data_IF_910978077569
#
_entry.id   IF_910978077569
#
_cell.length_a   1.000
_cell.length_b   1.000
_cell.length_c   1.000
_cell.angle_alpha   90.00
_cell.angle_beta   90.00
_cell.angle_gamma   90.00
#
_symmetry.space_group_name_H-M   'P 1'
#
loop_
_entity.id
_entity.type
_entity.pdbx_description
1 polymer ?
#
# COMPACT_ATOMS: atom_id res chain seq x y z
N UNK A 1 37.01 -2.76 9.03
CA UNK A 1 36.10 -2.61 10.58
C UNK A 1 35.18 -3.72 11.00
N UNK A 2 35.37 -4.60 11.49
CA UNK A 2 34.61 -5.60 11.58
C UNK A 2 33.24 -5.56 11.75
N UNK A 3 32.47 -6.33 10.76
CA UNK A 3 31.16 -6.30 11.09
C UNK A 3 30.80 -7.13 12.52
N UNK A 4 29.63 -6.50 12.98
CA UNK A 4 29.04 -6.61 14.34
C UNK A 4 28.78 -8.13 13.58
N UNK A 5 28.60 -9.12 15.21
CA UNK A 5 28.36 -10.39 15.23
C UNK A 5 27.46 -10.85 15.37
N UNK A 6 26.23 -9.55 15.50
CA UNK A 6 24.86 -9.66 15.49
C UNK A 6 23.91 -10.04 14.17
N UNK A 7 23.10 -10.61 13.68
CA UNK A 7 22.17 -10.78 12.52
C UNK A 7 21.00 -10.01 12.72
N UNK A 8 20.17 -9.21 12.13
CA UNK A 8 19.33 -8.60 12.33
C UNK A 8 18.03 -9.12 12.10
N UNK A 9 18.07 -10.43 11.23
CA UNK A 9 17.10 -11.30 10.84
C UNK A 9 17.67 -12.25 10.68
N UNK A 10 16.82 -13.42 10.53
CA UNK A 10 17.04 -14.75 10.26
C UNK A 10 15.83 -15.26 9.23
N UNK A 11 16.14 -15.57 8.23
CA UNK A 11 15.10 -16.42 7.33
C UNK A 11 15.36 -17.53 7.26
N UNK A 12 14.49 -18.79 7.25
CA UNK A 12 14.44 -19.85 6.91
C UNK A 12 13.67 -20.38 5.91
N UNK A 13 14.37 -20.83 4.94
CA UNK A 13 13.56 -21.39 3.39
C UNK A 13 13.04 -23.05 3.91
N UNK A 14 11.67 -23.63 3.60
CA UNK A 14 11.96 -25.06 4.16
C UNK A 14 11.48 -25.59 2.77
N UNK A 15 11.77 -27.05 2.25
CA UNK A 15 11.21 -27.41 1.16
C UNK A 15 10.62 -29.10 2.16
N UNK A 16 8.94 -28.97 2.24
CA UNK A 16 8.66 -29.92 3.24
C UNK A 16 9.24 -29.27 4.16
N UNK A 17 9.34 -30.32 5.10
CA UNK A 17 10.10 -30.77 6.80
C UNK A 17 11.53 -30.11 6.90
N UNK A 18 12.09 -30.12 5.62
CA UNK A 18 13.75 -29.98 5.61
C UNK A 18 14.24 -28.28 5.25
N UNK A 19 14.53 -28.18 6.20
CA UNK A 19 15.45 -26.47 6.59
C UNK A 19 16.83 -26.62 5.13
N UNK A 20 16.22 -25.85 3.88
CA UNK A 20 17.39 -25.85 2.71
C UNK A 20 18.31 -24.73 2.83
N UNK A 21 17.49 -23.64 3.62
CA UNK A 21 18.66 -22.12 3.34
C UNK A 21 18.32 -21.39 4.49
N UNK A 22 19.39 -20.71 5.12
CA UNK A 22 18.98 -20.09 5.88
C UNK A 22 19.79 -18.52 5.16
N UNK A 23 18.64 -17.18 5.60
CA UNK A 23 19.45 -16.19 4.98
C UNK A 23 19.48 -15.52 6.37
N UNK A 24 20.81 -14.88 6.77
CA UNK A 24 20.80 -13.88 7.58
C UNK A 24 21.16 -12.12 7.12
N UNK A 25 20.60 -11.51 7.49
CA UNK A 25 20.61 -9.98 7.34
C UNK A 25 21.30 -9.35 8.54
N UNK A 26 22.32 -8.80 8.54
CA UNK A 26 23.23 -7.35 9.10
C UNK A 26 23.26 -6.00 8.73
N UNK A 27 23.00 -5.32 9.48
CA UNK A 27 22.89 -3.85 9.32
C UNK A 27 24.26 -3.08 9.81
N UNK A 28 24.71 -2.70 8.75
CA UNK A 28 26.20 -1.89 9.24
C UNK A 28 26.16 0.06 8.92
N UNK A 29 26.00 0.21 9.82
CA UNK A 29 26.40 2.26 9.38
C UNK A 29 27.99 2.47 8.99
N UNK A 30 27.82 2.43 7.93
CA UNK A 30 29.44 3.56 7.51
C UNK A 30 29.70 4.42 6.94
N UNK A 31 30.56 5.45 7.81
CA UNK A 31 30.44 6.92 7.63
C UNK A 31 31.48 6.83 6.35
N UNK A 32 30.61 7.83 5.42
CA UNK A 32 31.52 8.26 3.59
C UNK A 32 32.61 8.97 3.91
N UNK A 33 32.79 9.87 5.60
CA UNK A 33 34.12 10.09 5.35
C UNK A 33 35.65 9.53 5.32
N UNK A 34 36.12 10.09 4.16
CA UNK A 34 37.86 9.35 4.21
C UNK A 34 37.64 8.25 3.54
N UNK A 35 36.14 7.45 2.93
CA UNK A 35 36.15 6.07 2.36
C UNK A 35 36.31 6.03 0.63
N UNK A 36 37.52 5.58 0.13
CA UNK A 36 37.54 5.64 -1.28
C UNK A 36 36.62 3.94 -1.81
N UNK A 37 36.74 3.24 -0.83
CA UNK A 37 36.12 1.95 -1.60
C UNK A 37 35.68 0.97 -0.24
N UNK A 38 34.94 -0.01 -0.64
CA UNK A 38 34.56 -1.04 0.53
C UNK A 38 33.94 -2.39 -0.26
N UNK A 39 34.79 -2.85 0.60
CA UNK A 39 34.28 -4.94 0.24
C UNK A 39 33.89 -5.63 1.01
N UNK A 40 33.38 -6.55 1.05
CA UNK A 40 32.27 -7.24 2.13
C UNK A 40 33.41 -8.52 1.91
N UNK A 41 33.69 -9.09 2.91
CA UNK A 41 34.66 -10.44 2.90
C UNK A 41 34.05 -11.34 4.02
N UNK A 42 33.47 -12.40 3.63
CA UNK A 42 33.28 -13.39 4.56
C UNK A 42 34.60 -14.05 4.85
N UNK A 43 34.54 -14.20 6.49
CA UNK A 43 35.85 -15.10 7.42
C UNK A 43 35.15 -16.18 7.59
N UNK A 44 35.54 -17.00 7.03
CA UNK A 44 35.38 -18.68 7.91
C UNK A 44 35.62 -19.06 9.11
N UNK A 45 35.28 -20.08 9.49
CA UNK A 45 36.13 -20.56 11.03
C UNK A 45 37.47 -20.86 10.50
N UNK A 46 37.57 -21.79 9.73
CA UNK A 46 39.18 -22.51 9.32
C UNK A 46 39.88 -20.86 8.57
N UNK A 47 39.76 -19.80 8.95
CA UNK A 47 40.04 -18.60 8.69
C UNK A 47 40.66 -18.34 7.12
N UNK A 48 39.56 -18.89 6.42
CA UNK A 48 39.93 -18.94 4.72
C UNK A 48 38.91 -17.31 4.56
N UNK A 49 38.89 -16.81 3.25
CA UNK A 49 38.21 -15.44 3.09
C UNK A 49 37.71 -15.53 1.99
N UNK A 50 35.96 -15.32 1.54
CA UNK A 50 35.79 -15.23 0.15
C UNK A 50 35.10 -13.79 0.19
N UNK A 51 35.34 -12.99 -0.79
CA UNK A 51 34.79 -11.66 -0.93
C UNK A 51 33.03 -12.00 -1.85
N UNK A 52 32.37 -11.36 -0.80
CA UNK A 52 31.09 -11.45 -1.24
C UNK A 52 30.72 -10.84 -2.69
N UNK A 53 29.68 -10.92 -3.68
CA UNK A 53 29.08 -10.70 -4.62
C UNK A 53 27.62 -10.19 -4.10
N UNK A 54 27.73 -8.62 -4.15
CA UNK A 54 27.14 -7.61 -4.11
C UNK A 54 26.09 -7.98 -4.95
N UNK A 55 24.62 -7.87 -4.23
CA UNK A 55 23.09 -7.52 -4.80
C UNK A 55 22.78 -6.40 -4.24
N UNK A 56 22.25 -5.11 -4.92
CA UNK A 56 21.24 -4.52 -4.78
C UNK A 56 20.19 -4.43 -4.28
N UNK A 57 19.38 -4.41 -3.00
CA UNK A 57 17.95 -4.30 -3.17
C UNK A 57 17.31 -3.04 -3.91
N UNK A 58 15.98 -3.14 -3.86
CA UNK A 58 15.58 -2.39 -4.83
C UNK A 58 15.81 -0.84 -4.06
N UNK A 59 15.50 -0.43 -2.67
CA UNK A 59 15.86 0.62 -2.46
C UNK A 59 17.22 1.36 -2.39
N UNK A 60 18.06 0.62 -3.03
CA UNK A 60 19.50 0.99 -2.92
C UNK A 60 19.92 2.06 -3.93
N UNK A 61 19.31 2.64 -4.73
CA UNK A 61 19.53 3.58 -5.79
C UNK A 61 20.66 3.02 -6.60
N UNK A 62 20.94 2.09 -6.83
CA UNK A 62 22.27 1.83 -7.29
C UNK A 62 21.55 0.10 -8.36
N UNK A 63 21.21 0.43 -9.28
CA UNK A 63 21.12 -1.24 -9.74
C UNK A 63 21.28 -1.45 -10.93
N UNK A 64 22.45 -0.74 -11.95
CA UNK A 64 23.20 -1.57 -13.08
C UNK A 64 24.41 -1.24 -13.34
N UNK A 65 25.15 -1.41 -14.06
CA UNK A 65 26.58 -1.48 -14.19
C UNK A 65 27.41 -0.05 -14.01
N UNK A 66 26.73 1.21 -14.66
CA UNK A 66 26.87 2.34 -14.62
C UNK A 66 26.37 3.27 -13.77
N UNK A 67 25.03 3.01 -13.58
CA UNK A 67 24.45 3.78 -12.05
C UNK A 67 25.13 4.30 -11.19
N UNK A 68 24.62 5.08 -10.46
CA UNK A 68 25.34 5.62 -9.13
C UNK A 68 24.08 6.13 -8.78
N UNK A 69 24.39 6.81 -7.37
CA UNK A 69 23.59 7.70 -7.00
C UNK A 69 24.71 8.39 -5.66
N UNK A 70 24.22 9.45 -5.69
CA UNK A 70 24.31 10.89 -5.19
C UNK A 70 24.26 10.42 -3.50
N UNK A 71 24.65 10.69 -2.15
CA UNK A 71 24.68 10.75 -0.92
C UNK A 71 25.40 11.94 -0.54
N UNK A 72 24.59 12.84 0.11
CA UNK A 72 25.75 14.35 0.12
C UNK A 72 26.48 14.60 -0.55
N UNK A 73 27.79 14.84 -0.43
CA UNK A 73 28.72 15.15 -1.34
C UNK A 73 29.50 14.25 -1.55
N UNK A 74 28.73 12.44 -1.84
CA UNK A 74 29.80 11.79 -2.38
C UNK A 74 28.95 11.31 -3.48
N UNK A 75 29.66 10.36 -4.63
CA UNK A 75 28.97 10.03 -5.63
C UNK A 75 29.54 8.71 -5.22
N UNK A 76 28.48 7.77 -5.02
CA UNK A 76 28.74 6.01 -5.13
C UNK A 76 28.07 5.21 -5.85
N UNK A 77 28.74 4.24 -6.03
CA UNK A 77 28.62 3.55 -7.18
C UNK A 77 29.58 1.85 -7.23
N UNK A 78 28.67 0.35 -8.03
CA UNK A 78 28.79 -0.33 -7.72
C UNK A 78 30.45 -0.66 -9.01
N UNK A 79 31.09 -1.47 -8.60
CA UNK A 79 32.03 -1.50 -9.54
C UNK A 79 33.24 -3.24 -9.26
N UNK A 80 32.02 -4.30 -9.95
CA UNK A 80 32.77 -5.60 -9.26
C UNK A 80 32.67 -5.99 -8.18
N UNK A 81 33.28 -6.32 -7.23
CA UNK A 81 32.94 -6.57 -5.63
C UNK A 81 32.80 -6.03 -5.02
N UNK A 82 32.87 -4.69 -5.32
CA UNK A 82 33.40 -3.51 -4.49
C UNK A 82 32.30 -2.10 -4.68
N UNK A 83 32.22 -1.34 -3.62
CA UNK A 83 31.70 -0.20 -3.32
C UNK A 83 32.12 1.13 -3.44
N UNK A 84 32.70 1.66 -4.57
CA UNK A 84 33.27 3.05 -4.37
C UNK A 84 32.76 3.89 -4.62
N UNK A 85 33.74 4.78 -3.47
CA UNK A 85 33.03 6.45 -2.86
C UNK A 85 34.16 7.33 -3.53
N UNK A 86 33.64 8.60 -4.05
CA UNK A 86 34.11 9.35 -4.93
C UNK A 86 33.42 10.79 -4.30
N UNK A 87 34.11 12.00 -3.85
CA UNK A 87 33.92 13.02 -3.70
C UNK A 87 33.00 13.72 -4.92
N UNK A 88 32.07 14.21 -4.53
CA UNK A 88 31.21 14.85 -6.15
C UNK A 88 31.78 16.05 -5.93
N UNK A 89 31.96 16.11 -7.55
CA UNK A 89 32.31 17.57 -8.46
C UNK A 89 30.96 17.44 -9.50
N UNK A 90 30.80 18.63 -10.14
CA UNK A 90 30.13 19.01 -11.06
C UNK A 90 30.22 18.04 -12.35
N UNK A 91 31.62 17.85 -12.41
CA UNK A 91 32.42 17.50 -13.67
C UNK A 91 32.05 15.96 -13.46
N UNK A 92 32.51 15.35 -12.61
CA UNK A 92 32.49 13.80 -11.95
C UNK A 92 31.15 13.32 -11.84
N UNK A 93 30.15 14.25 -11.58
CA UNK A 93 28.75 13.72 -11.77
C UNK A 93 27.94 14.11 -13.53
N UNK A 94 28.76 14.71 -14.25
CA UNK A 94 28.38 15.09 -15.79
C UNK A 94 28.88 13.76 -16.32
N UNK A 95 30.17 13.40 -16.33
CA UNK A 95 30.97 12.08 -16.65
C UNK A 95 30.42 10.81 -16.45
N UNK A 96 29.26 10.36 -15.04
CA UNK A 96 28.77 9.85 -14.79
C UNK A 96 27.74 9.68 -15.52
N UNK A 97 26.86 10.78 -15.42
CA UNK A 97 25.47 10.27 -16.48
C UNK A 97 25.73 10.33 -17.87
N UNK A 98 26.38 10.83 -18.56
CA UNK A 98 26.92 10.61 -19.76
C UNK A 98 27.23 9.38 -20.00
N UNK A 99 28.13 8.92 -18.93
CA UNK A 99 28.21 7.22 -19.54
C UNK A 99 27.20 5.88 -19.30
N UNK A 100 26.27 7.39 -18.17
CA UNK A 100 24.88 5.94 -17.96
C UNK A 100 24.27 6.51 -19.02
N UNK A 101 23.90 7.45 -19.72
CA UNK A 101 23.17 7.45 -20.79
C UNK A 101 23.74 6.93 -22.14
N UNK A 102 24.86 6.73 -22.55
CA UNK A 102 25.40 5.83 -23.82
C UNK A 102 25.04 4.23 -23.13
N UNK A 103 25.08 3.97 -21.66
CA UNK A 103 24.82 2.33 -20.96
C UNK A 103 23.08 2.34 -22.05
N UNK A 104 22.44 2.82 -21.44
CA UNK A 104 21.18 3.17 -21.76
C UNK A 104 20.57 3.14 -23.27
N UNK A 105 21.66 3.52 -24.02
CA UNK A 105 21.58 3.62 -25.73
C UNK A 105 21.49 2.66 -26.13
N UNK A 106 22.97 1.66 -25.52
CA UNK A 106 23.08 0.47 -26.05
C UNK A 106 22.05 -0.28 -25.46
N UNK A 107 21.48 -0.50 -24.82
CA UNK A 107 21.05 -1.03 -23.87
C UNK A 107 19.44 -0.43 -24.76
N UNK A 108 19.59 -0.15 -25.81
CA UNK A 108 17.90 0.41 -26.19
C UNK A 108 17.23 1.14 -25.41
N UNK A 109 17.12 1.69 -24.59
CA UNK A 109 16.24 2.08 -23.58
C UNK A 109 15.72 3.29 -23.62
N UNK A 110 15.58 3.83 -24.83
CA UNK A 110 15.48 5.29 -25.44
C UNK A 110 14.38 6.51 -24.80
N UNK A 111 13.44 6.02 -24.47
CA UNK A 111 12.30 6.52 -23.19
C UNK A 111 12.57 6.64 -22.04
N UNK A 112 13.70 5.96 -21.75
CA UNK A 112 14.37 6.28 -20.21
C UNK A 112 15.41 7.19 -20.62
N UNK A 113 16.11 7.43 -21.42
CA UNK A 113 16.71 8.58 -21.39
C UNK A 113 16.20 9.39 -21.77
N UNK A 114 14.81 10.54 -22.17
CA UNK A 114 14.40 10.95 -21.99
C UNK A 114 13.10 11.57 -20.57
N UNK A 115 13.01 10.67 -20.06
CA UNK A 115 12.79 10.74 -18.24
C UNK A 115 14.14 11.25 -18.06
N UNK A 116 15.06 11.09 -18.36
CA UNK A 116 16.43 11.24 -17.19
C UNK A 116 16.56 12.51 -17.52
N UNK A 117 16.74 13.12 -19.11
CA UNK A 117 16.94 14.64 -19.37
C UNK A 117 15.61 15.14 -18.62
N UNK A 118 14.65 14.97 -18.90
CA UNK A 118 13.41 15.63 -18.68
C UNK A 118 13.32 15.76 -17.21
N UNK A 119 13.75 14.72 -16.19
CA UNK A 119 14.14 14.96 -14.54
C UNK A 119 15.18 16.59 -14.25
N UNK A 120 16.34 16.09 -15.26
CA UNK A 120 17.11 17.34 -14.59
C UNK A 120 17.15 18.28 -14.98
N UNK A 121 16.64 18.71 -16.59
CA UNK A 121 15.74 19.85 -16.69
C UNK A 121 14.69 20.70 -15.44
N UNK A 122 13.81 19.45 -15.62
CA UNK A 122 12.69 19.83 -14.82
C UNK A 122 13.44 20.21 -13.07
N UNK A 123 14.05 19.55 -12.62
CA UNK A 123 14.96 19.48 -11.16
C UNK A 123 15.26 21.08 -10.90
N UNK A 124 15.84 21.80 -12.26
CA UNK A 124 16.75 22.91 -12.14
C UNK A 124 15.65 23.77 -11.75
N UNK A 125 14.26 23.54 -11.96
CA UNK A 125 13.11 24.72 -11.81
C UNK A 125 12.32 24.55 -10.77
N UNK A 126 12.12 23.30 -10.15
CA UNK A 126 11.40 22.71 -9.41
C UNK A 126 11.89 23.34 -7.63
N UNK A 127 10.94 24.46 -7.46
CA UNK A 127 11.48 24.74 -5.80
C UNK A 127 10.56 24.53 -5.13
N UNK A 128 9.31 23.48 -5.21
CA UNK A 128 8.55 23.40 -4.25
C UNK A 128 8.76 21.73 -4.15
N UNK A 129 8.74 20.92 -2.78
CA UNK A 129 8.58 20.07 -2.61
C UNK A 129 7.25 19.25 -3.34
N UNK A 130 7.52 17.91 -4.47
CA UNK A 130 6.26 17.42 -4.70
C UNK A 130 5.71 16.50 -4.17
N UNK A 131 4.41 16.30 -3.37
CA UNK A 131 3.86 15.40 -2.77
C UNK A 131 2.85 14.70 -3.59
N UNK A 132 2.80 12.94 -3.97
CA UNK A 132 2.02 12.24 -4.57
C UNK A 132 1.12 11.89 -3.58
N UNK A 133 0.19 11.56 -3.77
CA UNK A 133 -1.13 10.92 -3.00
C UNK A 133 -1.81 9.93 -3.65
N UNK A 134 -2.17 9.12 -3.44
CA UNK A 134 -2.90 7.81 -4.07
C UNK A 134 -3.69 6.98 -3.00
N UNK A 135 -5.08 5.86 -3.14
CA UNK A 135 -5.79 5.03 -3.21
C UNK A 135 -5.01 4.20 -3.72
N UNK A 136 -6.42 3.61 -4.40
CA UNK A 136 -6.18 2.27 -5.10
C UNK A 136 -5.56 2.91 -6.78
N UNK A 137 -5.97 2.50 -8.05
CA UNK A 137 -5.62 2.77 -8.90
C UNK A 137 -6.50 3.42 -9.54
N UNK A 138 -8.35 2.92 -9.61
CA UNK A 138 -9.43 3.09 -9.80
C UNK A 138 -10.44 3.66 -9.28
N UNK A 139 -10.08 3.86 -7.71
CA UNK A 139 -10.79 4.41 -6.90
C UNK A 139 -10.06 5.50 -5.58
N UNK A 140 -10.87 6.04 -5.53
CA UNK A 140 -10.23 7.43 -4.03
C UNK A 140 -11.57 7.25 -3.56
N UNK A 141 -11.54 6.70 -2.32
CA UNK A 141 -12.75 6.32 -1.12
C UNK A 141 -11.92 5.56 0.14
N UNK A 142 -11.14 6.18 0.16
CA UNK A 142 -9.79 5.49 1.52
C UNK A 142 -9.34 7.29 2.04
N UNK A 143 -7.85 6.14 3.19
CA UNK A 143 -7.37 7.42 3.90
C UNK A 143 -6.63 8.47 2.87
N UNK A 144 -6.10 7.99 1.86
CA UNK A 144 -5.47 8.94 0.63
C UNK A 144 -6.46 9.80 0.13
N UNK A 145 -7.83 9.70 0.07
CA UNK A 145 -9.09 10.98 -0.33
C UNK A 145 -8.53 11.85 0.41
N UNK A 146 -9.16 11.39 2.05
CA UNK A 146 -9.22 12.23 3.05
C UNK A 146 -8.00 13.18 3.22
N UNK A 147 -6.78 12.63 3.27
CA UNK A 147 -5.64 13.32 3.62
C UNK A 147 -5.07 14.19 2.65
N UNK A 148 -5.37 14.07 1.15
CA UNK A 148 -5.30 14.87 -0.19
C UNK A 148 -6.53 16.18 0.18
N UNK A 149 -7.86 15.70 0.43
CA UNK A 149 -8.77 16.84 0.94
C UNK A 149 -8.19 17.70 1.87
N UNK A 150 -7.98 17.16 3.22
CA UNK A 150 -6.94 17.95 4.30
C UNK A 150 -6.38 18.91 3.46
N UNK A 151 -4.91 18.14 2.76
CA UNK A 151 -3.68 18.90 2.48
C UNK A 151 -3.88 20.09 1.54
N UNK A 152 -5.78 20.19 1.16
CA UNK A 152 -6.11 21.52 0.23
C UNK A 152 -6.68 22.78 0.81
N UNK A 153 -6.99 22.16 1.86
CA UNK A 153 -6.87 23.21 3.04
C UNK A 153 -6.19 23.98 4.10
N UNK A 154 -4.76 23.25 4.18
CA UNK A 154 -3.61 23.81 4.62
C UNK A 154 -2.59 24.96 3.83
N UNK A 155 -2.77 26.06 3.85
CA UNK A 155 -1.96 26.44 3.02
C UNK A 155 -0.59 26.58 3.29
N UNK A 156 0.48 25.91 2.52
CA UNK A 156 1.48 25.23 2.41
C UNK A 156 2.15 25.69 0.66
N UNK A 157 2.63 26.74 1.19
CA UNK A 157 3.53 27.35 -0.09
C UNK A 157 4.60 26.98 -0.60
N UNK A 158 5.38 26.25 0.54
CA UNK A 158 6.58 24.91 -0.18
C UNK A 158 6.32 23.71 -1.05
N UNK A 159 4.95 23.13 -0.66
CA UNK A 159 4.53 21.71 -1.02
C UNK A 159 3.51 21.79 -2.50
N UNK A 160 3.37 21.31 -3.22
CA UNK A 160 2.77 20.83 -4.24
C UNK A 160 2.13 19.79 -3.90
N UNK A 161 0.71 19.75 -3.97
CA UNK A 161 0.21 18.32 -3.92
C UNK A 161 -0.48 17.93 -5.10
N UNK A 162 -0.31 16.14 -5.68
CA UNK A 162 -1.05 15.84 -6.94
C UNK A 162 -1.70 14.59 -6.19
N UNK A 163 -2.95 14.51 -6.22
CA UNK A 163 -3.81 12.95 -5.91
C UNK A 163 -3.38 11.77 -7.86
N UNK A 164 -3.31 10.63 -7.86
CA UNK A 164 -2.79 10.09 -8.77
C UNK A 164 -4.15 9.29 -8.90
N UNK A 165 -4.93 8.72 -10.19
CA UNK A 165 -5.24 7.88 -10.36
C UNK A 165 -5.70 7.80 -11.91
N UNK A 166 -6.48 6.18 -12.39
CA UNK A 166 -6.51 6.21 -13.69
C UNK A 166 -7.38 7.42 -13.73
N UNK A 167 -8.00 7.80 -15.64
CA UNK A 167 -8.37 8.80 -15.94
C UNK A 167 -10.04 8.54 -16.18
N UNK A 168 -10.04 6.92 -16.90
CA UNK A 168 -11.36 5.84 -16.75
C UNK A 168 -12.05 5.65 -15.89
N UNK A 169 -12.17 6.41 -14.73
CA UNK A 169 -13.09 6.11 -13.22
C UNK A 169 -13.82 7.11 -12.72
N UNK A 170 -14.68 7.22 -11.85
CA UNK A 170 -15.83 7.97 -11.73
C UNK A 170 -15.17 9.22 -11.05
N UNK A 171 -14.47 8.16 -10.06
CA UNK A 171 -13.20 9.54 -9.17
C UNK A 171 -12.11 10.24 -9.36
N UNK A 172 -11.93 9.62 -10.79
CA UNK A 172 -11.17 10.84 -11.53
C UNK A 172 -11.76 12.32 -11.80
N UNK A 173 -12.86 12.43 -12.03
CA UNK A 173 -13.82 13.58 -11.88
C UNK A 173 -13.64 13.98 -10.70
N UNK A 174 -14.33 13.57 -9.55
CA UNK A 174 -14.46 13.83 -8.22
C UNK A 174 -13.32 14.16 -7.85
N UNK A 175 -11.81 13.56 -7.80
CA UNK A 175 -10.96 14.47 -7.22
C UNK A 175 -10.34 15.63 -7.86
N UNK A 176 -10.62 15.97 -9.39
CA UNK A 176 -10.34 17.23 -9.89
C UNK A 176 -10.60 18.41 -9.08
N UNK A 177 -11.92 18.20 -8.40
CA UNK A 177 -12.98 19.28 -7.67
C UNK A 177 -12.25 19.79 -6.58
N UNK A 178 -11.06 18.93 -6.28
CA UNK A 178 -10.30 19.31 -4.89
C UNK A 178 -8.97 19.87 -4.94
N UNK A 179 -8.28 19.36 -6.08
CA UNK A 179 -6.75 19.49 -6.60
C UNK A 179 -6.53 19.32 -7.78
N UNK A 180 -5.42 18.92 -7.96
CA UNK A 180 -4.72 18.76 -9.29
C UNK A 180 -4.07 17.37 -8.97
N UNK A 181 -4.84 16.19 -10.23
CA UNK A 181 -4.70 14.88 -10.16
C UNK A 181 -3.82 14.73 -11.56
N UNK A 182 -3.13 13.60 -11.46
CA UNK A 182 -2.49 12.91 -12.05
C UNK A 182 -2.78 11.40 -12.61
N UNK A 183 -2.52 11.61 -13.87
CA UNK A 183 -3.36 10.69 -14.54
C UNK A 183 -2.42 9.13 -14.60
N UNK A 184 -2.00 8.06 -13.57
CA UNK A 184 -1.53 6.88 -13.85
C UNK A 184 -1.27 6.40 -15.19
N UNK A 185 0.57 6.41 -15.01
CA UNK A 185 0.85 5.43 -16.34
C UNK A 185 1.47 6.51 -17.34
N UNK A 186 0.77 8.24 -17.51
CA UNK A 186 1.01 8.88 -18.52
C UNK A 186 2.75 9.42 -18.00
N UNK A 187 3.04 10.23 -18.66
CA UNK A 187 4.27 10.62 -18.78
C UNK A 187 4.69 12.08 -17.77
N UNK A 188 3.71 12.74 -17.53
CA UNK A 188 3.54 13.69 -16.20
C UNK A 188 3.48 13.22 -15.02
N UNK A 189 2.80 12.04 -15.00
CA UNK A 189 2.89 11.12 -13.54
C UNK A 189 4.23 10.48 -13.48
N UNK A 190 4.85 10.14 -14.32
CA UNK A 190 6.50 9.30 -14.21
C UNK A 190 7.53 10.29 -13.93
N UNK A 191 7.08 11.36 -14.39
CA UNK A 191 7.80 12.39 -14.16
C UNK A 191 8.06 12.91 -12.50
N UNK A 192 6.63 13.62 -12.90
CA UNK A 192 6.34 13.79 -11.44
C UNK A 192 6.50 13.06 -10.28
N UNK A 193 6.37 11.80 -10.74
CA UNK A 193 6.85 10.72 -9.67
C UNK A 193 8.22 10.80 -9.33
N UNK A 194 9.32 10.83 -10.22
CA UNK A 194 10.65 10.75 -10.12
C UNK A 194 11.19 12.30 -9.09
N UNK A 195 10.73 13.15 -9.38
CA UNK A 195 10.71 14.59 -8.65
C UNK A 195 10.00 14.88 -7.88
N UNK A 196 9.31 13.69 -6.96
CA UNK A 196 8.75 13.59 -5.13
C UNK A 196 9.73 13.32 -4.48
N UNK A 197 9.06 13.92 -3.73
CA UNK A 197 9.68 14.32 -2.35
C UNK A 197 9.34 12.74 -1.38
N UNK A 198 7.96 12.88 -1.68
CA UNK A 198 6.65 11.81 -0.68
C UNK A 198 6.11 11.12 -1.51
N UNK A 199 5.63 10.33 -1.41
CA UNK A 199 3.88 9.07 -1.86
C UNK A 199 3.61 8.85 -0.91
N UNK A 200 2.73 9.25 -0.83
CA UNK A 200 1.78 8.65 0.50
C UNK A 200 0.56 7.92 -0.10
N UNK A 201 0.25 6.92 0.59
CA UNK A 201 -1.00 6.45 -0.13
C UNK A 201 -1.11 5.40 0.83
N UNK A 202 -2.84 4.97 0.97
CA UNK A 202 -3.52 3.76 1.78
C UNK A 202 -3.05 2.48 1.46
N UNK A 203 -2.00 2.45 0.05
CA UNK A 203 -1.90 1.29 -0.14
C UNK A 203 -0.37 0.85 -0.39
N UNK A 204 0.04 0.00 -0.32
CA UNK A 204 1.41 -0.41 -0.49
C UNK A 204 1.82 -1.20 -1.87
N UNK A 205 0.75 -1.39 -2.50
CA UNK A 205 0.96 -2.41 -4.19
C UNK A 205 2.60 -1.79 -4.81
N UNK A 206 2.85 -2.68 -5.89
CA UNK A 206 3.68 -2.24 -7.04
C UNK A 206 2.93 -0.97 -7.68
N UNK A 207 2.01 -0.90 -8.05
CA UNK A 207 1.59 0.45 -8.83
C UNK A 207 1.84 1.99 -8.40
N UNK A 208 2.39 1.76 -7.00
CA UNK A 208 2.41 2.81 -5.97
C UNK A 208 4.05 3.16 -6.13
N UNK A 209 4.49 1.89 -5.56
CA UNK A 209 5.95 2.29 -6.01
C UNK A 209 6.84 2.36 -6.91
N UNK A 210 6.59 1.73 -8.17
CA UNK A 210 7.31 1.27 -9.27
C UNK A 210 6.46 1.77 -10.99
N UNK A 211 6.23 3.00 -11.14
CA UNK A 211 5.42 3.07 -12.08
C UNK A 211 6.18 2.89 -13.29
N UNK A 212 7.28 2.35 -13.59
CA UNK A 212 8.06 1.97 -14.51
C UNK A 212 8.31 0.46 -14.72
N UNK A 213 7.52 -0.34 -13.83
CA UNK A 213 7.09 -2.03 -13.94
C UNK A 213 8.67 -2.43 -14.12
N UNK A 214 8.92 -3.51 -15.40
CA UNK A 214 10.13 -4.36 -15.36
C UNK A 214 11.67 -3.25 -15.69
N UNK A 215 10.95 -1.95 -15.95
CA UNK A 215 12.32 -1.01 -16.54
C UNK A 215 12.49 -0.23 -15.48
N UNK A 216 12.25 -0.04 -14.32
CA UNK A 216 12.44 0.21 -12.50
C UNK A 216 13.67 0.47 -12.38
N UNK A 217 14.65 -0.99 -13.04
CA UNK A 217 15.94 -1.42 -12.57
C UNK A 217 17.09 -0.19 -13.54
N UNK A 218 16.43 0.33 -14.48
CA UNK A 218 17.30 1.17 -15.25
C UNK A 218 16.96 2.88 -14.70
N UNK A 219 16.36 3.12 -13.58
CA UNK A 219 15.79 4.52 -13.68
C UNK A 219 15.13 4.81 -11.92
N UNK A 220 15.36 3.80 -11.22
CA UNK A 220 15.31 3.75 -9.42
C UNK A 220 16.63 4.63 -8.74
N UNK A 221 17.57 4.72 -9.77
CA UNK A 221 18.77 5.64 -8.94
C UNK A 221 18.19 7.06 -8.87
N UNK A 222 17.04 7.40 -9.62
CA UNK A 222 16.43 8.81 -9.60
C UNK A 222 15.31 8.72 -8.63
N UNK A 223 14.74 7.50 -7.74
CA UNK A 223 14.03 7.58 -6.71
C UNK A 223 14.30 8.57 -5.34
N UNK A 224 13.79 9.74 -5.12
CA UNK A 224 14.28 10.02 -3.88
C UNK A 224 13.02 10.42 -2.91
N UNK A 225 11.95 9.83 -3.26
CA UNK A 225 10.83 9.46 -2.54
C UNK A 225 11.13 9.24 -1.01
N UNK A 226 10.44 9.23 0.00
CA UNK A 226 10.04 8.82 0.90
C UNK A 226 8.73 8.11 0.73
N UNK A 227 8.16 6.93 1.27
CA UNK A 227 6.66 6.76 1.02
C UNK A 227 6.43 6.74 2.73
N UNK A 228 5.13 7.31 2.81
CA UNK A 228 4.16 7.04 3.99
C UNK A 228 3.33 6.59 3.51
N UNK A 229 2.97 5.60 3.96
CA UNK A 229 1.80 4.48 4.13
C UNK A 229 0.48 4.93 5.29
N UNK A 230 -0.51 5.00 4.48
CA UNK A 230 -1.61 5.32 5.48
C UNK A 230 -2.50 4.65 6.07
N UNK A 231 -2.10 3.21 5.74
CA UNK A 231 -3.05 2.20 5.24
C UNK A 231 -4.10 1.93 5.05
N UNK A 232 -5.03 0.93 4.30
CA UNK A 232 -5.75 0.71 4.25
C UNK A 232 -7.40 0.22 5.50
N UNK A 233 -6.84 -0.52 6.16
CA UNK A 233 -7.80 -0.81 7.18
C UNK A 233 -6.28 -0.93 8.60
N UNK A 234 -7.11 -1.57 9.90
CA UNK A 234 -6.55 -1.93 10.94
C UNK A 234 -5.55 -3.34 10.64
N UNK A 235 -4.71 -3.75 10.48
CA UNK A 235 -3.97 -4.83 10.42
C UNK A 235 -4.16 -5.77 11.54
N UNK A 236 -4.60 -7.11 11.49
CA UNK A 236 -4.97 -7.95 12.58
C UNK A 236 -4.28 -8.75 12.26
N UNK A 237 -4.18 -9.54 11.36
CA UNK A 237 -2.79 -10.78 10.83
C UNK A 237 -1.50 -10.07 10.56
N UNK A 238 -0.57 -11.06 10.62
CA UNK A 238 0.65 -11.00 10.03
C UNK A 238 0.63 -10.22 8.63
N UNK A 239 0.88 -9.66 8.37
CA UNK A 239 1.31 -9.19 7.26
C UNK A 239 2.93 -8.80 7.01
N UNK A 240 3.88 -9.15 7.77
CA UNK A 240 5.26 -9.29 7.57
C UNK A 240 6.02 -9.65 6.22
N UNK A 241 5.54 -10.33 6.21
CA UNK A 241 6.47 -11.35 4.82
C UNK A 241 5.82 -9.83 3.66
N UNK A 242 4.57 -9.18 3.72
CA UNK A 242 4.47 -8.23 2.47
C UNK A 242 4.76 -7.15 2.92
N UNK A 243 4.67 -6.61 4.08
CA UNK A 243 5.15 -5.02 4.28
C UNK A 243 6.42 -4.39 5.29
N UNK A 244 7.11 -5.61 5.12
CA UNK A 244 8.36 -6.07 5.93
C UNK A 244 9.36 -4.54 5.68
N UNK A 245 10.33 -3.79 6.43
CA UNK A 245 10.56 -2.35 5.64
C UNK A 245 12.07 -3.15 4.74
N UNK A 246 12.27 -4.31 4.56
CA UNK A 246 13.33 -4.20 3.19
C UNK A 246 12.45 -4.40 1.75
N UNK A 247 11.19 -4.93 2.13
CA UNK A 247 10.25 -4.81 0.44
C UNK A 247 9.14 -3.74 0.53
N UNK A 248 9.32 -2.67 1.08
CA UNK A 248 8.78 -1.41 1.10
C UNK A 248 8.95 -0.50 1.45
N UNK A 249 9.86 -0.72 2.54
CA UNK A 249 10.81 1.22 2.90
C UNK A 249 9.84 2.23 3.20
N UNK A 250 9.42 1.55 3.83
CA UNK A 250 7.97 2.73 4.48
C UNK A 250 8.57 3.57 5.91
N UNK A 251 8.60 4.84 5.30
CA UNK A 251 8.76 5.77 5.56
C UNK A 251 8.36 6.55 7.62
N UNK A 252 6.80 6.60 6.81
CA UNK A 252 6.13 6.66 8.04
C UNK A 252 5.17 5.49 7.85
N UNK A 253 4.86 4.94 8.96
CA UNK A 253 4.01 3.49 8.76
C UNK A 253 2.64 4.10 9.99
N UNK A 254 1.81 4.50 9.46
CA UNK A 254 0.46 4.97 10.54
C UNK A 254 -0.50 3.85 10.92
N UNK A 255 -0.85 3.64 12.33
CA UNK A 255 -1.35 2.66 12.66
C UNK A 255 -2.48 3.56 13.73
N UNK A 256 -3.72 2.80 14.08
CA UNK A 256 -4.77 3.07 15.18
C UNK A 256 -4.90 2.89 15.85
N UNK A 257 -3.93 1.33 16.39
CA UNK A 257 -4.77 1.07 17.48
C UNK A 257 -3.25 0.74 18.13
N UNK A 258 -3.15 0.52 19.16
CA UNK A 258 -2.13 0.48 20.43
C UNK A 258 -1.29 -1.00 20.10
N UNK A 259 -2.61 -2.05 19.73
CA UNK A 259 -2.10 -3.62 19.73
C UNK A 259 -1.77 -3.48 18.04
N UNK A 260 -2.01 -3.17 16.82
CA UNK A 260 -1.58 -2.79 16.01
C UNK A 260 -0.11 -2.36 16.05
N UNK A 261 0.00 -0.62 16.39
CA UNK A 261 1.41 -0.29 17.01
C UNK A 261 2.81 -1.12 17.45
N UNK A 262 2.28 -1.87 18.18
CA UNK A 262 2.72 -3.28 19.15
C UNK A 262 3.56 -3.88 18.31
N UNK A 263 2.73 -4.59 17.52
CA UNK A 263 2.94 -5.87 16.66
C UNK A 263 3.70 -5.69 15.46
N UNK A 264 3.80 -4.52 15.16
CA UNK A 264 4.41 -3.71 13.80
C UNK A 264 5.97 -3.38 14.20
N UNK A 265 6.21 -3.17 15.72
CA UNK A 265 7.18 -2.51 15.90
C UNK A 265 7.79 -3.71 16.83
N UNK A 266 7.41 -4.20 17.00
CA UNK A 266 8.26 -5.51 17.92
C UNK A 266 7.71 -7.08 16.55
N UNK A 267 7.05 -7.05 15.95
CA UNK A 267 7.07 -7.98 15.32
C UNK A 267 8.29 -8.44 14.20
N UNK A 268 7.99 -8.94 12.84
CA UNK A 268 8.81 -9.41 11.64
C UNK A 268 8.66 -8.15 10.70
N UNK A 269 7.98 -7.13 10.84
CA UNK A 269 8.33 -5.88 10.12
C UNK A 269 9.40 -4.94 10.12
N UNK A 270 9.95 -5.19 10.98
CA UNK A 270 11.86 -4.53 11.18
C UNK A 270 11.42 -3.30 11.24
N UNK A 271 10.81 -2.64 11.26
CA UNK A 271 10.11 -0.95 11.44
C UNK A 271 10.29 -0.52 13.23
N UNK A 272 11.04 0.56 13.30
CA UNK A 272 11.02 1.12 14.81
C UNK A 272 10.22 2.12 15.24
N UNK A 273 9.91 2.61 16.35
CA UNK A 273 9.03 3.79 16.63
C UNK A 273 9.51 5.02 16.12
N UNK A 274 10.66 5.12 15.18
CA UNK A 274 10.36 6.27 14.66
C UNK A 274 10.05 6.11 13.28
N UNK A 275 9.34 5.24 12.53
CA UNK A 275 8.76 4.63 11.50
C UNK A 275 7.14 4.78 11.85
N UNK A 276 6.93 4.04 12.78
CA UNK A 276 5.56 3.43 13.42
C UNK A 276 4.98 4.41 14.10
N UNK A 277 3.57 5.04 13.49
CA UNK A 277 3.27 6.49 14.02
C UNK A 277 2.03 6.18 14.60
N UNK A 278 1.52 5.81 16.01
CA UNK A 278 -0.17 6.31 15.99
C UNK A 278 -0.56 7.16 16.21
N UNK A 279 -1.08 7.36 15.17
CA UNK A 279 -2.08 8.86 14.78
C UNK A 279 -3.14 8.42 14.58
N UNK A 280 -3.85 7.23 14.36
CA UNK A 280 -5.60 7.14 13.79
C UNK A 280 -5.40 7.39 12.01
N UNK A 281 -6.21 6.91 11.37
CA UNK A 281 -6.36 6.59 9.92
C UNK A 281 -7.43 8.01 9.33
N UNK A 282 -6.80 8.56 8.62
CA UNK A 282 -7.46 9.93 7.94
C UNK A 282 -8.71 9.78 7.96
N UNK A 283 -9.58 8.69 7.24
CA UNK A 283 -10.80 8.78 6.96
C UNK A 283 -11.25 8.55 8.51
N UNK A 284 -11.27 8.20 9.63
CA UNK A 284 -11.81 8.48 10.79
C UNK A 284 -12.50 10.03 11.17
N UNK A 285 -11.90 10.93 10.60
CA UNK A 285 -12.04 12.36 10.86
C UNK A 285 -13.60 12.84 10.70
N UNK A 286 -14.34 11.91 9.51
CA UNK A 286 -15.62 11.76 8.95
C UNK A 286 -16.87 10.71 9.37
N UNK A 287 -16.28 9.62 9.88
CA UNK A 287 -16.83 8.91 10.72
C UNK A 287 -18.14 9.65 11.86
N UNK A 288 -19.13 10.01 12.10
CA UNK A 288 -20.55 10.49 12.79
C UNK A 288 -20.69 9.74 13.39
N UNK A 289 -21.20 9.82 14.66
CA UNK A 289 -22.10 8.68 15.63
C UNK A 289 -23.73 9.25 15.55
N UNK A 290 -24.10 9.01 14.38
CA UNK A 290 -25.53 9.50 13.95
C UNK A 290 -26.65 8.13 15.17
N UNK A 291 -26.18 6.88 14.87
CA UNK A 291 -26.96 6.05 15.48
C UNK A 291 -28.29 5.93 15.19
N UNK A 292 -28.33 5.69 13.93
CA UNK A 292 -30.49 5.82 13.64
C UNK A 292 -30.16 4.17 13.91
N UNK A 293 -32.15 4.30 14.37
CA UNK A 293 -32.60 2.83 14.32
C UNK A 293 -32.73 2.06 13.17
N UNK A 294 -31.21 1.47 12.74
CA UNK A 294 -30.86 0.92 11.93
C UNK A 294 -29.95 -0.13 12.01
N UNK A 295 -29.87 -1.63 11.37
CA UNK A 295 -28.77 -2.48 11.61
C UNK A 295 -28.37 -2.97 10.31
N UNK A 296 -27.14 -2.93 9.97
CA UNK A 296 -26.37 -3.36 9.04
C UNK A 296 -25.83 -4.67 9.22
N UNK A 297 -26.00 -5.25 7.99
CA UNK A 297 -25.22 -6.67 7.57
C UNK A 297 -24.60 -6.80 6.82
N UNK A 298 -23.06 -7.18 6.80
CA UNK A 298 -22.44 -6.88 6.29
C UNK A 298 -21.28 -7.61 5.98
N UNK A 299 -21.12 -9.33 5.08
CA UNK A 299 -20.68 -10.26 5.50
C UNK A 299 -19.31 -9.98 4.24
N UNK A 300 -18.11 -10.71 5.09
CA UNK A 300 -16.88 -11.11 4.53
C UNK A 300 -17.31 -12.06 2.92
N UNK A 301 -16.08 -11.42 1.81
CA UNK A 301 -16.32 -12.66 1.10
C UNK A 301 -15.65 -13.93 1.29
N UNK A 302 -15.82 -14.83 0.57
CA UNK A 302 -15.01 -16.51 0.68
C UNK A 302 -14.29 -16.77 -0.62
N UNK A 303 -13.19 -16.99 -0.49
CA UNK A 303 -12.73 -17.34 -1.18
C UNK A 303 -12.81 -18.37 -2.72
N UNK A 304 -13.79 -19.04 -1.94
CA UNK A 304 -14.59 -20.46 -2.85
C UNK A 304 -15.51 -19.86 -3.57
N UNK A 305 -16.14 -18.89 -3.26
CA UNK A 305 -17.29 -17.93 -4.20
C UNK A 305 -17.10 -16.89 -4.92
N UNK A 306 -15.78 -16.64 -5.02
CA UNK A 306 -15.27 -15.94 -6.04
C UNK A 306 -14.12 -16.54 -7.27
N UNK A 307 -14.71 -16.44 -8.10
CA UNK A 307 -13.66 -16.78 -9.44
C UNK A 307 -12.70 -15.66 -10.05
N UNK A 308 -11.08 -16.36 -9.87
CA UNK A 308 -10.09 -15.58 -9.94
C UNK A 308 -10.12 -15.46 -11.49
N UNK A 309 -10.96 -14.25 -11.91
CA UNK A 309 -10.42 -14.13 -13.39
C UNK A 309 -8.86 -13.08 -13.63
N UNK A 310 -7.91 -14.13 -13.73
CA UNK A 310 -6.72 -13.64 -13.78
C UNK A 310 -6.29 -12.03 -14.90
N UNK A 311 -7.16 -11.56 -15.62
CA UNK A 311 -6.91 -10.08 -16.09
C UNK A 311 -7.59 -9.06 -15.70
N UNK A 312 -8.23 -8.97 -14.69
CA UNK A 312 -9.01 -7.93 -13.65
C UNK A 312 -9.21 -8.45 -12.16
N UNK A 313 -8.53 -7.70 -11.61
CA UNK A 313 -8.31 -8.56 -10.31
C UNK A 313 -9.66 -7.79 -9.44
N UNK A 314 -10.54 -7.23 -10.01
CA UNK A 314 -11.48 -5.89 -9.10
C UNK A 314 -12.68 -6.20 -9.75
N UNK A 315 -12.96 -6.47 -11.21
CA UNK A 315 -14.21 -7.35 -11.63
C UNK A 315 -14.39 -8.69 -11.86
N UNK A 316 -14.76 -9.21 -10.82
CA UNK A 316 -15.23 -10.83 -10.72
C UNK A 316 -16.36 -11.02 -11.40
N UNK A 317 -16.56 -12.33 -12.36
CA UNK A 317 -17.70 -13.25 -12.61
C UNK A 317 -18.55 -13.02 -11.87
N UNK A 318 -19.74 -13.38 -12.47
CA UNK A 318 -20.93 -13.90 -11.05
C UNK A 318 -20.87 -15.76 -11.35
N UNK A 319 -20.77 -16.24 -10.04
CA UNK A 319 -20.71 -17.47 -9.87
C UNK A 319 -22.19 -17.99 -9.64
N UNK A 320 -22.69 -18.87 -11.17
CA UNK A 320 -23.74 -19.40 -11.26
C UNK A 320 -24.01 -20.60 -9.85
N UNK A 321 -23.34 -21.04 -9.20
CA UNK A 321 -23.22 -21.79 -8.24
C UNK A 321 -23.69 -21.16 -6.85
N UNK A 322 -23.26 -20.30 -6.59
CA UNK A 322 -23.47 -19.22 -5.69
C UNK A 322 -24.77 -19.44 -4.54
N UNK A 323 -26.07 -19.47 -5.10
CA UNK A 323 -27.05 -20.06 -4.08
C UNK A 323 -27.42 -21.43 -3.70
N UNK A 324 -26.07 -21.96 -4.09
CA UNK A 324 -26.25 -23.38 -3.25
C UNK A 324 -25.14 -23.66 -2.19
N UNK A 325 -24.27 -22.33 -2.16
CA UNK A 325 -23.51 -22.27 -0.71
C UNK A 325 -24.21 -21.65 0.31
N UNK A 326 -23.40 -22.43 1.24
CA UNK A 326 -23.91 -22.30 3.15
C UNK A 326 -23.89 -20.93 2.91
N UNK A 327 -22.92 -20.07 2.42
CA UNK A 327 -23.15 -18.68 2.52
C UNK A 327 -24.51 -17.91 1.81
N UNK A 328 -24.90 -18.09 1.10
CA UNK A 328 -26.11 -17.86 0.58
C UNK A 328 -27.42 -18.66 1.44
N UNK A 329 -27.05 -19.60 1.76
CA UNK A 329 -28.56 -19.65 2.41
C UNK A 329 -28.73 -19.31 3.83
N UNK A 330 -27.41 -19.08 4.77
CA UNK A 330 -27.51 -18.49 5.83
C UNK A 330 -27.69 -16.94 5.77
N UNK A 331 -27.35 -16.21 4.29
CA UNK A 331 -27.58 -14.55 4.78
C UNK A 331 -28.94 -14.57 4.31
N UNK A 332 -29.06 -15.18 3.16
CA UNK A 332 -30.71 -15.39 3.13
C UNK A 332 -31.75 -15.31 3.89
N UNK A 333 -31.50 -16.88 4.13
CA UNK A 333 -32.46 -16.84 5.51
C UNK A 333 -32.68 -15.97 6.66
N UNK A 334 -31.39 -15.62 7.14
CA UNK A 334 -31.20 -14.51 7.94
C UNK A 334 -31.76 -13.21 7.64
N UNK A 335 -32.10 -12.94 6.69
CA UNK A 335 -32.77 -11.13 5.81
C UNK A 335 -33.63 -11.18 5.70
N UNK A 336 -34.91 -12.90 5.95
CA UNK A 336 -35.83 -13.34 5.90
C UNK A 336 -36.49 -13.84 6.94
N UNK A 337 -35.85 -13.89 7.98
CA UNK A 337 -36.55 -15.01 9.67
C UNK A 337 -36.98 -13.98 10.14
N UNK A 338 -38.39 -14.64 10.19
CA UNK A 338 -39.43 -14.08 11.15
C UNK A 338 -39.24 -13.22 11.72
N UNK A 339 -39.04 -14.30 12.65
CA UNK A 339 -38.45 -13.76 14.08
C UNK A 339 -37.98 -12.11 14.30
N UNK A 340 -36.78 -12.22 13.82
CA UNK A 340 -36.06 -11.08 13.08
C UNK A 340 -36.74 -10.14 12.82
N UNK A 341 -37.71 -10.08 11.43
CA UNK A 341 -38.56 -9.14 10.88
C UNK A 341 -39.37 -8.57 12.35
N UNK A 342 -40.20 -9.65 13.11
CA UNK A 342 -41.05 -9.26 13.62
C UNK A 342 -40.49 -8.29 15.08
N UNK A 343 -39.12 -8.36 15.30
CA UNK A 343 -38.24 -7.75 16.67
C UNK A 343 -38.00 -6.31 16.04
N UNK A 344 -37.20 -6.43 14.56
CA UNK A 344 -37.13 -4.96 13.93
C UNK A 344 -38.69 -4.15 13.80
N UNK A 345 -39.58 -4.24 13.61
CA UNK A 345 -41.52 -3.87 13.19
C UNK A 345 -41.55 -3.42 14.57
N UNK A 346 -40.93 -4.42 15.73
CA UNK A 346 -41.96 -3.88 17.55
C UNK A 346 -40.90 -2.46 17.47
N UNK A 347 -39.71 -2.87 17.16
CA UNK A 347 -38.72 -1.70 18.07
C UNK A 347 -38.62 -0.65 16.89
N UNK A 348 -39.18 -0.52 15.91
CA UNK A 348 -39.04 0.65 15.31
C UNK A 348 -37.62 0.47 14.50
N UNK A 349 -37.08 -0.69 14.20
CA UNK A 349 -35.84 -0.55 13.72
C UNK A 349 -35.89 -1.16 12.15
N UNK A 350 -35.17 -0.52 11.06
CA UNK A 350 -34.55 -1.18 9.47
C UNK A 350 -33.49 -2.11 9.54
N UNK A 351 -33.46 -2.86 9.00
CA UNK A 351 -31.90 -3.75 8.39
C UNK A 351 -31.70 -2.90 6.98
N UNK A 352 -30.11 -3.14 6.84
CA UNK A 352 -29.55 -3.18 5.79
C UNK A 352 -28.90 -3.67 5.39
N UNK A 353 -28.82 -4.68 3.96
CA UNK A 353 -27.88 -5.96 3.51
C UNK A 353 -27.14 -4.93 2.75
N UNK A 354 -25.39 -5.27 2.68
CA UNK A 354 -24.81 -5.28 2.03
C UNK A 354 -23.70 -6.02 1.38
N UNK A 355 -23.38 -6.73 0.28
CA UNK A 355 -22.50 -7.32 0.26
C UNK A 355 -20.75 -6.82 -0.36
N UNK A 356 -19.94 -7.61 0.42
CA UNK A 356 -18.44 -7.10 -0.33
C UNK A 356 -18.47 -6.85 -1.61
N UNK A 357 -17.49 -5.50 -2.13
CA UNK A 357 -17.72 -5.49 -3.50
C UNK A 357 -17.10 -6.71 -4.40
N UNK A 358 -16.31 -7.62 -4.10
CA UNK A 358 -15.98 -8.91 -4.91
C UNK A 358 -17.16 -9.99 -5.11
N UNK A 359 -18.19 -9.88 -4.09
CA UNK A 359 -19.42 -10.46 -4.28
C UNK A 359 -20.61 -9.39 -4.94
N UNK A 360 -20.27 -8.16 -5.47
CA UNK A 360 -21.63 -7.32 -5.96
C UNK A 360 -22.37 -7.79 -6.91
N UNK A 361 -21.73 -8.55 -7.97
CA UNK A 361 -22.14 -9.66 -9.13
C UNK A 361 -23.68 -10.46 -8.68
N UNK A 362 -23.28 -11.12 -7.62
CA UNK A 362 -24.50 -12.13 -6.52
C UNK A 362 -25.46 -11.54 -5.55
N UNK A 363 -25.35 -10.20 -5.49
CA UNK A 363 -26.22 -9.28 -4.88
C UNK A 363 -27.72 -9.53 -5.60
N UNK A 364 -28.24 -9.50 -6.65
CA UNK A 364 -29.43 -9.60 -7.27
C UNK A 364 -29.88 -11.28 -7.16
N UNK A 365 -28.62 -12.13 -6.55
CA UNK A 365 -29.68 -13.40 -5.74
C UNK A 365 -30.35 -13.91 -4.55
N UNK A 366 -29.99 -12.50 -4.35
CA UNK A 366 -30.75 -12.11 -2.23
C UNK A 366 -32.39 -11.62 -3.14
N UNK A 367 -33.20 -12.61 -2.40
CA UNK A 367 -34.50 -12.28 -2.56
C UNK A 367 -35.37 -11.71 -1.13
N UNK A 368 -36.14 -11.02 -1.06
CA UNK A 368 -36.71 -10.34 0.15
C UNK A 368 -38.08 -11.49 0.25
N UNK A 369 -38.77 -11.84 1.04
CA UNK A 369 -40.15 -12.58 1.47
C UNK A 369 -40.94 -10.99 1.55
N UNK A 370 -42.26 -11.39 1.25
CA UNK A 370 -43.32 -9.93 1.77
C UNK A 370 -42.90 -9.25 2.64
N UNK A 371 -42.96 -10.33 4.14
CA UNK A 371 -42.89 -9.65 5.39
C UNK A 371 -41.36 -8.69 5.72
N UNK A 372 -40.81 -9.23 4.91
CA UNK A 372 -39.15 -8.15 4.68
C UNK A 372 -39.16 -7.36 3.91
N UNK A 373 -39.83 -7.28 3.36
CA UNK A 373 -39.59 -5.94 2.22
C UNK A 373 -39.75 -4.80 3.05
N UNK A 374 -40.39 -4.04 3.84
CA UNK A 374 -40.64 -3.37 4.53
C UNK A 374 -39.51 -2.96 5.34
N UNK A 375 -38.83 -3.72 5.98
CA UNK A 375 -37.96 -3.82 7.00
C UNK A 375 -36.50 -4.50 6.60
N UNK A 376 -36.00 -4.50 5.32
CA UNK A 376 -34.50 -5.05 5.09
C UNK A 376 -34.53 -4.05 3.53
N UNK A 377 -33.33 -2.97 3.49
CA UNK A 377 -33.13 -3.04 2.41
C UNK A 377 -31.54 -3.55 1.60
N UNK A 378 -32.10 -4.08 0.77
CA UNK A 378 -30.79 -4.70 -0.13
C UNK A 378 -29.88 -3.73 -0.92
N UNK A 379 -28.52 -3.41 -0.61
CA UNK A 379 -27.57 -2.11 -1.38
C UNK A 379 -27.49 -2.74 -2.93
N UNK A 380 -27.53 -2.31 -3.66
CA UNK A 380 -27.38 -3.07 -5.19
C UNK A 380 -26.51 -2.03 -5.79
N UNK A 381 -26.21 -0.61 -5.30
CA UNK A 381 -25.43 0.58 -5.80
C UNK A 381 -23.95 0.35 -5.06
N UNK A 382 -22.99 1.03 -5.42
CA UNK A 382 -22.10 1.52 -4.55
C UNK A 382 -22.26 1.96 -2.97
N UNK A 383 -21.71 1.42 -2.26
CA UNK A 383 -21.64 1.38 -1.24
C UNK A 383 -20.47 2.47 -0.48
N UNK A 384 -21.42 3.14 0.41
CA UNK A 384 -20.83 4.55 1.05
C UNK A 384 -20.28 4.51 2.58
N UNK A 385 -19.10 3.86 2.64
CA UNK A 385 -18.91 3.36 4.08
C UNK A 385 -19.66 4.12 5.38
N UNK A 386 -18.60 5.27 4.95
CA UNK A 386 -18.48 6.33 5.81
C UNK A 386 -20.34 6.46 6.40
N UNK A 387 -21.23 7.06 5.48
CA UNK A 387 -22.68 6.42 5.87
C UNK A 387 -23.23 5.83 6.12
N UNK A 388 -23.15 4.58 5.76
CA UNK A 388 -23.34 3.01 6.55
C UNK A 388 -22.84 2.86 7.47
N UNK A 389 -21.54 2.95 8.29
CA UNK A 389 -21.06 3.16 9.31
C UNK A 389 -21.36 4.13 10.15
N UNK A 390 -21.91 5.39 9.90
CA UNK A 390 -22.51 6.49 10.49
C UNK A 390 -23.72 6.54 10.89
N UNK A 391 -24.69 5.82 10.01
CA UNK A 391 -26.09 5.40 10.32
C UNK A 391 -26.61 4.98 10.96
N UNK A 392 -25.86 3.36 10.82
CA UNK A 392 -26.30 2.24 11.67
C UNK A 392 -26.04 1.73 13.02
N UNK A 393 -26.87 1.15 13.58
CA UNK A 393 -26.27 1.07 15.33
C UNK A 393 -25.76 0.16 16.22
N UNK A 394 -26.26 -0.81 14.75
CA UNK A 394 -25.31 -2.49 15.08
C UNK A 394 -24.69 -2.95 13.82
N UNK A 395 -23.74 -3.51 13.70
CA UNK A 395 -23.12 -4.10 12.70
C UNK A 395 -23.27 -6.09 13.07
N UNK A 396 -23.57 -6.51 12.09
CA UNK A 396 -23.73 -8.04 11.93
C UNK A 396 -22.75 -8.44 10.89
N UNK A 397 -21.68 -8.84 11.46
CA UNK A 397 -20.29 -9.21 10.43
C UNK A 397 -19.81 -10.39 10.59
N UNK A 398 -18.79 -10.99 10.11
CA UNK A 398 -17.90 -12.18 10.33
C UNK A 398 -16.78 -12.00 10.38
N UNK A 399 -15.73 -11.94 9.31
CA UNK A 399 -14.15 -11.52 9.69
C UNK A 399 -13.25 -10.40 9.26
N UNK A 400 -14.29 -9.63 9.05
CA UNK A 400 -14.13 -8.47 8.44
C UNK A 400 -13.16 -7.07 8.85
N UNK A 401 -12.47 -6.59 8.80
CA UNK A 401 -11.86 -5.55 9.05
C UNK A 401 -12.80 -4.09 9.44
N UNK A 402 -13.70 -4.28 8.26
CA UNK A 402 -14.32 -3.09 9.00
C UNK A 402 -15.04 -3.13 10.37
N UNK A 403 -15.05 -4.01 11.01
CA UNK A 403 -15.34 -3.92 12.81
C UNK A 403 -14.68 -3.20 13.24
N UNK A 404 -13.49 -2.57 13.07
CA UNK A 404 -12.73 -1.89 13.61
C UNK A 404 -13.30 -0.35 13.35
N UNK A 405 -13.53 0.15 12.55
CA UNK A 405 -14.27 1.44 11.80
C UNK A 405 -15.31 1.53 12.49
N UNK A 406 -16.52 0.58 12.99
CA UNK A 406 -17.22 0.56 13.69
C UNK A 406 -17.49 0.60 15.48
N UNK A 407 -16.16 0.08 15.77
CA UNK A 407 -15.75 0.38 17.18
C UNK A 407 -15.51 0.94 17.40
N UNK A 408 -14.40 2.02 16.54
CA UNK A 408 -13.74 3.01 16.39
C UNK A 408 -15.30 4.39 16.96
N UNK A 409 -16.81 3.93 16.40
CA UNK A 409 -17.77 4.76 16.43
C UNK A 409 -18.54 4.51 18.27
N UNK A 410 -17.72 3.07 18.87
CA UNK A 410 -18.35 2.72 19.90
C UNK A 410 -19.68 2.16 19.70
N UNK A 411 -19.80 1.34 18.48
CA UNK A 411 -20.92 0.91 18.13
C UNK A 411 -21.29 -0.47 18.33
N UNK A 412 -22.17 -1.45 18.89
CA UNK A 412 -22.24 -2.82 19.16
C UNK A 412 -22.15 -3.52 17.44
N UNK A 413 -20.89 -4.55 18.13
CA UNK A 413 -20.55 -5.80 16.38
C UNK A 413 -21.37 -6.81 17.21
N UNK A 414 -21.97 -7.68 16.55
CA UNK A 414 -22.56 -9.01 16.20
C UNK A 414 -22.11 -9.79 15.51
N UNK A 415 -21.12 -10.91 16.00
CA UNK A 415 -20.13 -11.69 14.61
C UNK A 415 -21.47 -12.97 13.82
N UNK A 416 -21.20 -13.67 12.75
CA UNK A 416 -22.10 -14.65 12.55
C UNK A 416 -21.21 -15.70 12.04
N UNK A 417 -20.34 -16.26 12.84
CA UNK A 417 -19.41 -17.51 12.21
C UNK A 417 -20.40 -18.69 12.02
N UNK A 418 -21.17 -18.38 11.04
CA UNK A 418 -21.68 -19.69 10.43
C UNK A 418 -20.75 -20.82 10.17
N UNK A 419 -19.46 -20.78 9.28
CA UNK A 419 -18.79 -21.47 8.83
C UNK A 419 -17.30 -21.57 9.62
N UNK A 420 -17.47 -22.00 10.79
CA UNK A 420 -16.26 -22.53 11.38
C UNK A 420 -15.52 -23.84 10.98
#
# INVERSE_FOLDING_TARGET
KEAPQSFDTKTTYTMGDQKIIHHYTFKVKIPLKDLKKINFIFKYKDGTENRLSLRFGRFAGICKKYSYCVKDSYIIRHRKKNILITKKTKKKLLKRELRYLLQLMREKQFKLIFYRLAYFICKLFNKKEIWIVSDSEKIANDNGEDFFKYLQKVDNKKIKTYFAIEKNCDDYKKMKKYGKVLKFGTFRYKLKFLLSSKIISSQANEFVLNPFDKKEKYIRDLYNFKFVFLQHGIIKDDLSKWLEKYNKNIRIFVTSAKAEYDSIVNGDYYYTKNEVKLTGLPRYDKLINERKKQIVILPTHRRNLVEWNVSNKLDRSYNPYFKKSEFYKFYNDLINDKNIIDSLKKNGYKMVFALHPLLRKQISDFELDDNAKDYVDIIKTEIDYQKLFSENSLLVTDYSSVVFDFTYLRKPILYTQFDK
#
